data_IF_134965730537
#
_entry.id   IF_134965730537
#
_cell.length_a   1.000
_cell.length_b   1.000
_cell.length_c   1.000
_cell.angle_alpha   90.00
_cell.angle_beta   90.00
_cell.angle_gamma   90.00
#
_symmetry.space_group_name_H-M   'P 1'
#
loop_
_entity.id
_entity.type
_entity.pdbx_description
1 polymer ?
#
# COMPACT_ATOMS: atom_id res chain seq x y z
N UNK A 1 -10.45 13.86 12.85
CA UNK A 1 -8.54 14.37 12.35
C UNK A 1 -8.17 13.40 11.89
N UNK A 2 -8.23 13.47 10.36
CA UNK A 2 -8.05 12.50 9.14
C UNK A 2 -6.78 12.89 9.31
N UNK A 3 -5.63 11.53 9.61
CA UNK A 3 -4.25 11.76 8.93
C UNK A 3 -4.28 11.95 8.11
N UNK A 4 -3.84 12.46 7.04
CA UNK A 4 -3.08 13.07 6.07
C UNK A 4 -2.65 11.46 5.31
N UNK A 5 -3.43 11.01 3.97
CA UNK A 5 -2.63 9.70 3.88
C UNK A 5 -0.90 9.50 3.57
N UNK A 6 -0.55 10.83 2.78
CA UNK A 6 0.61 11.17 3.50
C UNK A 6 1.52 11.08 4.59
N UNK A 7 0.89 11.23 5.54
CA UNK A 7 1.54 10.60 6.51
C UNK A 7 1.67 9.25 7.16
N UNK A 8 0.29 8.54 7.15
CA UNK A 8 -0.27 6.93 7.12
C UNK A 8 1.15 6.33 6.07
N UNK A 9 1.47 6.95 5.09
CA UNK A 9 2.51 6.53 4.18
C UNK A 9 4.06 6.97 4.62
N UNK A 10 3.96 7.64 5.21
CA UNK A 10 5.18 8.26 5.71
C UNK A 10 5.89 7.19 6.81
N UNK A 11 4.53 7.12 7.61
CA UNK A 11 5.05 5.82 8.64
C UNK A 11 5.07 4.43 8.37
N UNK A 12 4.37 3.92 7.19
CA UNK A 12 4.27 2.93 6.63
C UNK A 12 5.48 2.90 5.70
N UNK A 13 6.25 3.75 5.08
CA UNK A 13 7.54 3.42 3.94
C UNK A 13 8.46 3.66 5.52
N UNK A 14 8.61 3.84 6.52
CA UNK A 14 9.83 4.33 7.38
C UNK A 14 10.94 2.77 7.31
N UNK A 15 9.99 1.88 7.30
CA UNK A 15 10.68 0.21 7.45
C UNK A 15 10.89 -0.28 5.60
N UNK A 16 12.80 -0.54 5.74
CA UNK A 16 13.23 -1.06 4.40
C UNK A 16 12.24 -1.66 3.53
N UNK A 17 11.84 -2.36 2.54
CA UNK A 17 10.86 -2.73 2.01
C UNK A 17 11.58 -4.17 2.14
N UNK A 18 11.34 -5.53 2.27
CA UNK A 18 11.66 -6.56 2.13
C UNK A 18 11.75 -7.24 0.72
N UNK A 19 13.45 -7.90 0.71
CA UNK A 19 13.47 -8.25 -0.52
C UNK A 19 12.43 -8.80 -1.87
N UNK A 20 12.63 -7.93 -2.61
CA UNK A 20 11.85 -8.08 -4.15
C UNK A 20 10.44 -7.57 -4.76
N UNK A 21 9.71 -6.91 -3.37
CA UNK A 21 8.55 -6.38 -3.69
C UNK A 21 8.65 -4.94 -4.29
N UNK A 22 8.04 -4.72 -5.25
CA UNK A 22 7.54 -3.30 -5.49
C UNK A 22 7.49 -2.62 -4.51
N UNK A 23 7.49 -1.08 -4.72
CA UNK A 23 7.39 0.07 -3.93
C UNK A 23 5.84 -0.17 -3.24
N UNK A 24 5.37 -0.34 -4.40
CA UNK A 24 3.92 -0.29 -4.20
C UNK A 24 2.83 -1.58 -3.87
N UNK A 25 3.28 -2.81 -4.01
CA UNK A 25 3.49 -3.73 -3.21
C UNK A 25 3.48 -3.84 -1.79
N UNK A 26 4.31 -3.04 -1.14
CA UNK A 26 5.10 -2.77 0.18
C UNK A 26 4.24 -1.83 0.55
N UNK A 27 3.93 -1.06 0.03
CA UNK A 27 2.78 0.86 0.38
C UNK A 27 1.54 -0.13 1.18
N UNK A 28 0.81 -1.18 0.20
CA UNK A 28 -0.80 -1.88 -0.04
C UNK A 28 -0.74 -2.87 1.10
N UNK A 29 0.57 -3.63 1.15
CA UNK A 29 0.44 -4.65 2.75
C UNK A 29 0.72 -4.21 3.86
N UNK A 30 1.21 -2.66 4.04
CA UNK A 30 1.86 -1.65 5.43
C UNK A 30 0.67 -0.74 5.54
N UNK A 31 -0.47 -0.06 4.57
CA UNK A 31 -1.76 0.01 4.89
C UNK A 31 -2.63 -0.74 5.43
N UNK A 32 -2.60 -1.83 4.72
CA UNK A 32 -3.34 -3.19 5.36
C UNK A 32 -2.81 -3.45 6.91
N UNK A 33 -1.56 -3.38 7.22
CA UNK A 33 -0.93 -3.54 8.13
C UNK A 33 -1.68 -2.59 9.67
N UNK A 34 -1.93 -1.09 8.97
CA UNK A 34 -2.17 -0.12 10.33
C UNK A 34 -3.43 -0.43 10.91
N UNK A 35 -3.68 0.40 11.96
CA UNK A 35 -5.41 -0.01 12.15
C UNK A 35 -6.49 0.88 11.48
N UNK A 36 -5.57 1.97 10.87
CA UNK A 36 -6.60 2.75 10.24
C UNK A 36 -7.33 1.83 9.21
N UNK A 37 -6.27 0.80 8.18
CA UNK A 37 -6.92 0.43 6.76
C UNK A 37 -7.44 -1.00 7.66
N UNK A 38 -7.23 -1.83 8.68
CA UNK A 38 -7.15 -2.85 9.57
C UNK A 38 -7.40 -3.86 8.33
N UNK A 39 -6.58 -3.95 7.58
CA UNK A 39 -6.44 -5.25 6.85
C UNK A 39 -7.06 -5.54 5.18
N UNK A 40 -8.06 -3.99 4.97
CA UNK A 40 -9.29 -3.64 4.26
C UNK A 40 -8.17 -3.44 2.70
N UNK A 41 -7.75 -4.59 2.32
CA UNK A 41 -7.31 -4.44 1.11
C UNK A 41 -7.91 -3.58 -0.23
N UNK A 42 -9.30 -3.25 -0.12
CA UNK A 42 -9.89 -2.41 -1.19
C UNK A 42 -9.17 -1.19 -1.10
N UNK A 43 -9.41 -0.59 -0.12
CA UNK A 43 -9.16 0.71 0.68
C UNK A 43 -7.87 0.76 0.79
N UNK A 44 -7.14 0.17 0.50
CA UNK A 44 -5.45 0.23 0.68
C UNK A 44 -4.58 0.70 -0.79
N UNK A 45 -5.37 -0.53 -1.52
CA UNK A 45 -5.01 -0.63 -2.82
C UNK A 45 -5.62 0.84 -3.89
N UNK A 46 -6.68 0.92 -3.87
CA UNK A 46 -7.59 2.34 -4.15
C UNK A 46 -6.50 3.99 -3.96
N UNK A 47 -6.23 3.96 -2.33
CA UNK A 47 -5.42 4.94 -1.99
C UNK A 47 -3.99 5.15 -2.90
N UNK A 48 -3.29 3.75 -3.08
CA UNK A 48 -2.21 3.88 -3.65
C UNK A 48 -2.63 3.73 -5.35
N UNK A 49 -3.71 3.58 -5.47
CA UNK A 49 -3.63 4.07 -7.29
C UNK A 49 -4.01 5.10 -7.06
N UNK A 50 -4.64 6.18 -6.01
CA UNK A 50 -5.52 7.30 -6.66
C UNK A 50 -4.19 8.26 -6.05
N UNK A 51 -3.11 8.01 -5.26
CA UNK A 51 -2.16 8.71 -5.27
C UNK A 51 -0.68 8.59 -5.99
N UNK A 52 -0.54 7.38 -7.27
CA UNK A 52 0.07 7.13 -8.06
C UNK A 52 -0.67 6.54 -9.11
N UNK A 53 -1.29 7.44 -10.10
CA UNK A 53 -1.92 7.54 -11.27
C UNK A 53 -1.40 6.59 -12.41
N UNK A 54 -0.05 6.48 -12.13
CA UNK A 54 1.20 6.00 -13.25
C UNK A 54 1.31 3.94 -13.16
N UNK A 55 0.60 3.91 -11.71
CA UNK A 55 0.78 2.30 -11.27
C UNK A 55 -0.60 2.02 -11.74
N UNK A 56 0.34 0.02 -12.95
CA UNK A 56 -0.39 -0.24 -13.38
C UNK A 56 -1.11 -1.56 -12.09
N UNK A 57 -2.69 -1.25 -12.17
CA UNK A 57 -3.33 -1.37 -11.52
C UNK A 57 -3.58 -3.29 -11.29
N UNK A 58 -3.08 -3.77 -12.63
CA UNK A 58 -3.28 -4.93 -12.61
C UNK A 58 -1.87 -5.84 -12.68
N UNK A 59 -0.86 -5.13 -12.66
CA UNK A 59 0.49 -5.90 -12.43
C UNK A 59 0.54 -5.42 -10.80
N UNK A 60 0.26 -4.87 -10.03
CA UNK A 60 -0.34 -4.80 -8.51
C UNK A 60 -0.67 -5.44 -8.19
N UNK A 61 -2.23 -6.04 -8.64
CA UNK A 61 -2.89 -6.72 -7.82
C UNK A 61 -2.26 -8.31 -8.13
N UNK A 62 -1.54 -8.69 -9.47
CA UNK A 62 -0.78 -9.63 -9.45
C UNK A 62 0.53 -9.99 -8.82
N UNK A 63 1.03 -8.65 -8.52
CA UNK A 63 2.11 -8.87 -7.16
C UNK A 63 1.37 -9.20 -6.28
N UNK A 64 0.58 -8.52 -5.27
CA UNK A 64 0.10 -8.47 -4.48
C UNK A 64 -1.04 -10.06 -3.89
N UNK A 65 -0.82 -10.77 -5.14
CA UNK A 65 -1.86 -12.38 -4.98
C UNK A 65 -0.56 -13.15 -4.65
N UNK A 66 0.70 -12.75 -4.61
CA UNK A 66 1.74 -14.11 -4.05
C UNK A 66 1.67 -13.22 -2.44
N UNK A 67 1.04 -12.71 -1.98
CA UNK A 67 1.22 -12.51 -0.25
C UNK A 67 0.10 -12.21 0.32
N UNK A 68 -1.49 -11.95 -0.21
CA UNK A 68 -2.45 -12.28 0.24
C UNK A 68 -3.24 -13.37 -0.13
#
# INVERSE_FOLDING_TARGET
>A
MDKTAAEVLGQAMNRKPSNGKSVWCTMVLRLMDTEEYSNNYCRSLALVLELFPEVNRKELEKELDKYI
#
